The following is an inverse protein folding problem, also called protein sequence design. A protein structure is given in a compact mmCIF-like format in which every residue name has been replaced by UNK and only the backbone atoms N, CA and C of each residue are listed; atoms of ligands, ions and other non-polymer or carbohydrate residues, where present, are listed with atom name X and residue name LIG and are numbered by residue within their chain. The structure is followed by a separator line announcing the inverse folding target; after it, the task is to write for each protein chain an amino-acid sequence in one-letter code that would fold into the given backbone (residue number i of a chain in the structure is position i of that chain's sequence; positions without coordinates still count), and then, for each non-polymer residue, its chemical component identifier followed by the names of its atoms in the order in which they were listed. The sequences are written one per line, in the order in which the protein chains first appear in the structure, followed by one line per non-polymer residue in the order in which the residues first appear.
data_IF_859315884841
#
_entry.id   IF_859315884841
#
_cell.length_a   1.000
_cell.length_b   1.000
_cell.length_c   1.000
_cell.angle_alpha   90.00
_cell.angle_beta   90.00
_cell.angle_gamma   90.00
#
_symmetry.space_group_name_H-M   'P 1'
#
loop_
_entity.id
_entity.type
_entity.pdbx_description
1 polymer ?
#
# COMPACT_ATOMS: atom_id res chain seq x y z
N UNK A 1 16.37 20.14 -0.99
CA UNK A 1 16.07 19.37 0.32
C UNK A 1 17.19 18.23 0.62
N UNK A 2 17.53 17.47 -0.54
CA UNK A 2 17.98 16.60 -0.72
C UNK A 2 19.71 16.81 -0.19
N UNK A 3 20.18 18.39 -0.48
CA UNK A 3 22.23 18.60 -0.35
C UNK A 3 22.00 18.39 1.27
N UNK A 4 21.08 18.81 2.07
CA UNK A 4 21.00 19.43 3.32
C UNK A 4 20.93 18.12 4.23
N UNK A 5 19.85 17.03 3.79
CA UNK A 5 19.66 15.72 4.13
C UNK A 5 20.69 14.86 4.40
N UNK A 6 21.56 15.08 3.23
CA UNK A 6 23.32 14.25 2.82
C UNK A 6 23.97 14.59 4.04
N UNK A 7 24.04 16.21 3.86
CA UNK A 7 25.48 16.82 4.88
C UNK A 7 25.13 16.34 6.33
N UNK A 8 23.86 15.77 6.64
CA UNK A 8 23.37 15.82 8.18
C UNK A 8 23.27 14.12 8.47
N UNK A 9 23.39 13.48 7.10
CA UNK A 9 23.41 12.02 7.43
C UNK A 9 22.01 11.70 8.19
N UNK A 10 20.84 12.12 7.16
CA UNK A 10 19.48 12.49 7.87
C UNK A 10 18.70 10.74 7.83
N UNK A 11 19.53 10.43 7.03
CA UNK A 11 18.64 9.20 6.65
C UNK A 11 19.26 7.84 7.79
N UNK A 12 20.28 8.36 8.13
CA UNK A 12 20.29 7.06 9.50
C UNK A 12 19.89 6.94 10.72
N UNK A 13 18.69 8.93 10.48
CA UNK A 13 18.61 8.90 11.70
C UNK A 13 16.89 9.15 11.68
N UNK A 14 16.34 9.36 10.77
CA UNK A 14 14.81 9.55 10.32
C UNK A 14 14.07 8.82 9.08
N UNK A 15 14.36 9.34 8.11
CA UNK A 15 13.76 9.03 6.92
C UNK A 15 14.41 8.66 6.14
N UNK A 16 14.51 7.68 4.99
CA UNK A 16 15.49 7.97 3.55
C UNK A 16 15.09 9.33 2.42
N UNK A 17 16.00 9.56 2.18
CA UNK A 17 16.10 10.20 0.66
C UNK A 17 14.48 10.09 0.12
N UNK A 18 13.48 10.92 -0.07
CA UNK A 18 12.16 10.79 -1.94
C UNK A 18 12.65 9.92 -2.40
N UNK A 19 12.14 8.97 -2.99
CA UNK A 19 11.71 8.47 -4.47
C UNK A 19 11.44 9.21 -5.42
N UNK A 20 11.42 9.17 -6.31
CA UNK A 20 10.04 9.55 -7.28
C UNK A 20 8.95 9.26 -7.96
N UNK A 21 8.93 7.90 -7.50
CA UNK A 21 7.95 7.20 -6.86
C UNK A 21 7.10 7.41 -6.37
N UNK A 22 7.65 8.58 -4.94
CA UNK A 22 6.44 8.79 -3.98
C UNK A 22 6.08 10.17 -4.41
N UNK A 23 6.80 11.20 -4.94
CA UNK A 23 6.24 12.14 -5.50
C UNK A 23 5.43 11.97 -6.85
N UNK A 24 4.88 10.79 -7.63
CA UNK A 24 3.81 10.13 -8.72
C UNK A 24 3.21 9.59 -7.87
N UNK A 25 2.85 9.39 -7.06
CA UNK A 25 2.16 8.11 -5.94
C UNK A 25 0.70 9.19 -6.27
N UNK A 26 -0.27 8.13 -6.54
CA UNK A 26 -1.74 8.66 -6.19
C UNK A 26 -2.08 8.64 -4.52
N UNK A 27 -2.64 9.30 -4.05
CA UNK A 27 -3.27 9.52 -2.95
C UNK A 27 -3.50 8.02 -2.71
N UNK A 28 -3.58 7.35 -1.25
CA UNK A 28 -3.54 6.40 -0.64
C UNK A 28 -4.15 6.66 0.61
N UNK A 29 -5.31 5.81 0.81
CA UNK A 29 -6.14 5.69 2.05
C UNK A 29 -5.99 4.19 2.46
N UNK A 30 -5.60 4.56 4.29
CA UNK A 30 -5.48 3.56 4.91
C UNK A 30 -6.02 3.28 5.36
N UNK A 31 -6.99 1.73 5.56
CA UNK A 31 -7.62 1.50 6.44
C UNK A 31 -7.68 0.72 7.75
N UNK A 32 -7.69 1.20 8.67
CA UNK A 32 -7.35 0.70 10.45
C UNK A 32 -8.45 0.38 11.22
N UNK A 33 -8.39 -0.78 12.07
CA UNK A 33 -9.25 -0.98 13.07
C UNK A 33 -9.02 -2.46 12.96
N UNK A 34 -9.81 -2.76 13.98
CA UNK A 34 -9.54 -4.56 14.55
C UNK A 34 -10.57 -5.55 13.50
N UNK A 35 -10.14 -6.65 13.85
CA UNK A 35 -10.88 -7.65 13.29
C UNK A 35 -12.38 -7.44 13.10
N UNK A 36 -12.77 -7.94 11.97
CA UNK A 36 -14.52 -7.76 11.84
C UNK A 36 -15.22 -6.56 11.44
N UNK A 37 -14.31 -5.66 11.75
CA UNK A 37 -14.89 -4.19 12.00
C UNK A 37 -15.35 -3.53 10.55
N UNK A 38 -15.21 -4.04 9.41
CA UNK A 38 -15.88 -4.17 8.21
C UNK A 38 -14.94 -3.03 7.08
N UNK A 39 -13.75 -3.36 7.53
CA UNK A 39 -12.49 -3.15 6.36
C UNK A 39 -12.80 -2.87 5.30
N UNK A 40 -13.21 -4.67 4.74
CA UNK A 40 -13.26 -5.17 3.24
C UNK A 40 -14.53 -5.05 3.31
N UNK A 41 -15.39 -4.74 3.61
CA UNK A 41 -16.78 -4.06 3.27
C UNK A 41 -16.72 -2.86 2.82
N UNK A 42 -16.38 -2.10 3.49
CA UNK A 42 -15.78 -0.41 3.38
C UNK A 42 -15.05 -0.43 1.87
N UNK A 43 -13.99 -1.02 1.77
CA UNK A 43 -13.67 -0.83 0.15
C UNK A 43 -14.61 -1.73 -0.72
N UNK A 44 -15.16 -2.78 -0.60
CA UNK A 44 -16.08 -3.01 -1.69
C UNK A 44 -17.37 -1.64 -1.89
N UNK A 45 -18.05 -0.96 -0.97
CA UNK A 45 -18.67 -0.49 -0.66
C UNK A 45 -18.21 1.12 -1.75
N UNK A 46 -16.64 1.15 -1.66
CA UNK A 46 -16.18 2.54 -2.26
C UNK A 46 -15.94 1.65 -3.59
N UNK A 47 -16.04 0.96 -4.08
CA UNK A 47 -15.85 0.46 -5.41
C UNK A 47 -16.98 -0.12 -5.89
N UNK A 48 -17.90 0.59 -5.93
CA UNK A 48 -19.44 0.09 -6.15
C UNK A 48 -19.88 -1.35 -6.07
N UNK A 49 -19.48 -2.33 -5.27
CA UNK A 49 -19.68 -3.72 -5.04
C UNK A 49 -19.10 -4.22 -5.68
N UNK A 50 -17.91 -3.85 -6.80
CA UNK A 50 -17.24 -5.21 -7.25
C UNK A 50 -16.21 -5.88 -6.21
N UNK A 51 -16.08 -7.22 -6.36
CA UNK A 51 -15.00 -7.57 -5.73
C UNK A 51 -13.37 -7.43 -6.12
N UNK A 52 -12.57 -7.75 -4.77
CA UNK A 52 -11.14 -7.44 -5.21
C UNK A 52 -10.15 -8.34 -4.67
N UNK A 53 -9.39 -9.03 -5.68
CA UNK A 53 -8.92 -10.35 -5.52
C UNK A 53 -8.45 -10.20 -4.01
N UNK A 54 -8.69 -11.28 -3.09
CA UNK A 54 -8.20 -11.44 -1.76
C UNK A 54 -9.55 -10.94 -0.69
N UNK A 55 -10.40 -10.22 -1.33
CA UNK A 55 -11.16 -9.91 -0.76
C UNK A 55 -12.07 -11.01 0.16
N UNK A 56 -12.04 -11.94 0.42
CA UNK A 56 -12.64 -12.67 1.28
C UNK A 56 -13.16 -12.55 2.68
N UNK A 57 -14.26 -12.15 2.46
CA UNK A 57 -15.15 -12.17 3.86
C UNK A 57 -15.96 -12.80 4.38
N UNK A 58 -14.99 -13.50 5.82
CA UNK A 58 -15.31 -14.75 6.04
C UNK A 58 -15.47 -14.22 8.04
N UNK A 59 -16.20 -14.83 8.58
CA UNK A 59 -16.32 -15.39 10.26
C UNK A 59 -14.57 -15.51 11.13
N UNK A 60 -14.26 -16.35 10.37
CA UNK A 60 -12.16 -16.42 10.78
C UNK A 60 -11.69 -15.40 10.32
N UNK A 61 -10.85 -14.71 10.95
CA UNK A 61 -9.28 -13.67 10.68
C UNK A 61 -9.25 -14.40 9.48
N UNK A 62 -9.44 -13.43 8.43
CA UNK A 62 -9.00 -13.68 7.19
C UNK A 62 -8.05 -12.81 6.61
N UNK A 63 -7.42 -11.42 7.30
CA UNK A 63 -6.41 -10.86 6.65
C UNK A 63 -6.00 -10.50 7.14
N UNK A 64 -4.66 -11.29 7.80
CA UNK A 64 -3.33 -11.13 8.79
C UNK A 64 -2.46 -10.38 7.78
N UNK A 65 -2.37 -9.70 6.63
CA UNK A 65 -1.71 -9.32 5.92
C UNK A 65 -1.87 -7.68 5.11
N UNK A 66 -0.93 -7.14 5.53
CA UNK A 66 -1.40 -5.85 4.45
C UNK A 66 -1.70 -5.76 2.91
N UNK A 67 -2.75 -5.50 2.40
CA UNK A 67 -2.86 -5.55 1.12
C UNK A 67 -3.04 -4.08 0.59
N UNK A 68 -2.98 -3.71 -0.64
CA UNK A 68 -3.04 -2.73 -1.47
C UNK A 68 -3.88 -3.05 -2.30
N UNK A 69 -4.45 -2.43 -2.44
CA UNK A 69 -5.75 -2.34 -3.73
C UNK A 69 -5.59 -0.83 -4.64
N UNK A 70 -5.03 -1.35 -5.99
CA UNK A 70 -5.01 -0.11 -7.15
C UNK A 70 -5.06 -0.71 -8.54
N UNK A 71 -5.30 0.12 -8.91
CA UNK A 71 -6.04 0.20 -10.39
C UNK A 71 -4.60 -1.01 -11.17
N UNK A 72 -5.66 -1.59 -12.00
CA UNK A 72 -4.56 -2.24 -13.05
C UNK A 72 -5.49 -2.38 -14.26
N UNK A 73 -4.60 -2.91 -15.68
CA UNK A 73 -5.47 -3.15 -16.74
C UNK A 73 -6.28 -4.85 -16.79
N UNK A 74 -5.15 -5.49 -15.69
CA UNK A 74 -5.26 -6.92 -15.79
C UNK A 74 -5.87 -7.19 -14.31
N UNK A 75 -7.02 -7.56 -13.93
CA UNK A 75 -7.80 -8.40 -12.72
C UNK A 75 -6.86 -9.32 -12.35
N UNK A 76 -6.35 -8.98 -11.32
CA UNK A 76 -5.37 -10.23 -10.91
C UNK A 76 -4.64 -9.79 -9.35
N UNK A 77 -3.79 -10.70 -8.51
CA UNK A 77 -2.96 -10.15 -7.27
C UNK A 77 -1.84 -10.61 -7.93
N UNK A 78 -0.86 -9.79 -7.23
CA UNK A 78 0.63 -9.52 -7.11
C UNK A 78 1.13 -9.58 -5.57
N UNK A 79 2.13 -10.30 -5.83
CA UNK A 79 2.77 -10.81 -4.17
C UNK A 79 3.20 -9.40 -4.00
N UNK A 80 3.07 -8.86 -2.63
CA UNK A 80 3.77 -7.79 -1.88
C UNK A 80 5.47 -8.01 -2.26
N UNK A 81 6.03 -8.91 -2.18
CA UNK A 81 7.67 -8.76 -2.55
C UNK A 81 8.12 -8.50 -3.90
N UNK A 82 6.86 -8.53 -5.01
CA UNK A 82 6.77 -7.90 -6.50
C UNK A 82 6.60 -6.42 -6.13
N UNK A 83 5.68 -6.32 -5.59
CA UNK A 83 4.93 -4.67 -5.53
C UNK A 83 6.39 -3.67 -4.55
N UNK A 84 6.84 -4.54 -4.15
CA UNK A 84 8.12 -3.82 -2.59
C UNK A 84 9.72 -3.69 -3.60
N UNK A 85 9.62 -4.56 -5.11
CA UNK A 85 10.90 -4.54 -5.76
C UNK A 85 10.61 -3.74 -6.95
N UNK A 86 9.19 -2.89 -7.44
CA UNK A 86 8.48 -2.30 -8.03
C UNK A 86 9.38 -0.78 -8.18
N UNK A 87 10.24 0.16 -8.87
CA UNK A 87 10.86 1.12 -8.98
C UNK A 87 9.32 2.33 -9.71
N UNK A 88 8.28 2.12 -10.15
CA UNK A 88 7.35 2.77 -10.39
C UNK A 88 6.28 3.39 -8.95
N UNK A 89 5.90 1.97 -8.44
CA UNK A 89 5.51 2.20 -7.10
C UNK A 89 6.17 2.68 -5.78
N UNK A 90 5.13 3.19 -4.82
CA UNK A 90 5.69 4.48 -3.75
C UNK A 90 5.67 3.01 -2.86
N UNK A 91 6.15 1.81 -2.86
CA UNK A 91 6.68 0.75 -2.11
C UNK A 91 7.73 0.08 -1.74
N UNK A 92 8.15 0.38 -2.42
CA UNK A 92 10.07 0.31 -2.32
C UNK A 92 10.51 0.84 -1.10
N UNK A 93 10.89 0.25 0.15
CA UNK A 93 11.52 0.19 1.31
C UNK A 93 12.95 -0.77 1.41
N UNK A 94 14.09 0.45 1.61
CA UNK A 94 15.26 -0.37 1.42
C UNK A 94 15.25 -0.89 2.79
#
# INVERSE_FOLDING_TARGET
MLPMEKRHIFDQFYTPALYRAEFDAKPMVLFLGQYSVGKTSMIKFLLNGEEYPGSMIGPEPTTDCFTVVYHSLNKGAVMGTSLASDSTLPFQVL
#
